data_IF_390369372623
#
_entry.id   IF_390369372623
#
_cell.length_a   1.000
_cell.length_b   1.000
_cell.length_c   1.000
_cell.angle_alpha   90.00
_cell.angle_beta   90.00
_cell.angle_gamma   90.00
#
_symmetry.space_group_name_H-M   'P 1'
#
loop_
_entity.id
_entity.type
_entity.pdbx_description
1 polymer ?
#
# COMPACT_ATOMS: atom_id res chain seq x y z
N UNK A 1 -2.16 -12.06 -8.05
CA UNK A 1 -3.14 -11.61 -7.60
C UNK A 1 -3.56 -11.05 -6.65
N UNK A 2 -3.81 -10.22 -6.31
CA UNK A 2 -3.82 -9.01 -5.41
C UNK A 2 -4.76 -9.84 -4.24
N UNK A 3 -4.09 -10.11 -3.40
CA UNK A 3 -4.41 -10.64 -1.85
C UNK A 3 -5.99 -10.19 -1.59
N UNK A 4 -5.97 -9.09 -1.13
CA UNK A 4 -7.09 -8.46 -0.74
C UNK A 4 -8.46 -7.91 -1.80
N UNK A 5 -8.44 -7.85 -3.19
CA UNK A 5 -9.52 -7.30 -4.25
C UNK A 5 -9.61 -8.65 -4.98
N UNK A 6 -8.72 -9.79 -4.96
CA UNK A 6 -8.64 -10.89 -6.05
C UNK A 6 -8.84 -10.74 -7.54
N UNK A 7 -9.08 -9.44 -8.21
CA UNK A 7 -9.44 -8.63 -9.06
C UNK A 7 -8.28 -8.50 -10.23
N UNK A 8 -7.24 -8.03 -9.55
CA UNK A 8 -6.44 -7.23 -9.94
C UNK A 8 -4.77 -7.97 -10.25
N UNK A 9 -3.72 -7.68 -10.79
CA UNK A 9 -2.48 -7.82 -10.70
C UNK A 9 -2.10 -7.11 -9.10
N UNK A 10 -0.97 -8.21 -8.30
CA UNK A 10 -0.41 -7.78 -7.59
C UNK A 10 1.27 -7.52 -7.74
N UNK A 11 1.34 -5.84 -8.12
CA UNK A 11 2.25 -5.38 -8.92
C UNK A 11 3.42 -4.90 -7.46
N UNK A 12 2.48 -4.87 -6.29
CA UNK A 12 3.29 -4.40 -4.88
C UNK A 12 3.30 -5.51 -3.86
N UNK A 13 4.46 -5.31 -3.27
CA UNK A 13 4.64 -6.03 -1.76
C UNK A 13 4.73 -5.03 -0.63
N UNK A 14 5.26 -5.56 0.24
CA UNK A 14 5.75 -4.73 1.30
C UNK A 14 6.61 -5.83 1.88
N UNK A 15 8.10 -5.58 2.08
CA UNK A 15 9.04 -6.09 2.90
C UNK A 15 9.11 -6.18 4.57
N UNK A 16 7.92 -5.41 4.61
CA UNK A 16 8.43 -5.25 6.16
C UNK A 16 7.14 -5.42 6.81
N UNK A 17 6.03 -5.97 6.00
CA UNK A 17 5.26 -6.57 6.66
C UNK A 17 5.33 -8.68 6.63
N UNK A 18 4.65 -9.02 7.81
CA UNK A 18 5.21 -10.15 8.13
C UNK A 18 4.34 -11.75 7.00
N UNK A 19 5.39 -12.03 6.09
CA UNK A 19 4.66 -13.15 5.41
C UNK A 19 4.83 -12.25 4.06
N UNK A 20 4.49 -12.81 3.20
CA UNK A 20 4.36 -12.74 1.18
C UNK A 20 3.23 -12.38 0.74
N UNK A 21 2.92 -11.21 0.98
CA UNK A 21 2.15 -10.60 0.71
C UNK A 21 1.99 -9.60 -1.20
N UNK A 22 0.51 -9.40 -0.94
CA UNK A 22 0.81 -8.88 -2.93
C UNK A 22 0.17 -8.64 -2.86
N UNK A 23 -0.20 -6.75 -3.60
CA UNK A 23 -1.09 -6.20 -3.56
C UNK A 23 -1.30 -5.11 -4.70
N UNK A 24 -2.34 -4.82 -5.45
CA UNK A 24 -2.72 -3.74 -6.29
C UNK A 24 -2.82 -2.25 -5.53
N UNK A 25 -2.23 -1.42 -6.47
CA UNK A 25 -2.03 0.32 -5.33
C UNK A 25 -3.06 0.45 -4.71
N UNK A 26 -4.36 0.14 -5.25
CA UNK A 26 -5.46 0.96 -3.74
C UNK A 26 -5.58 0.05 -2.70
N UNK A 27 -5.16 -1.52 -2.96
CA UNK A 27 -5.19 -2.06 -1.94
C UNK A 27 -4.26 -2.01 -1.20
N UNK A 28 -2.81 -1.93 -1.55
CA UNK A 28 -1.80 -1.63 -1.28
C UNK A 28 -1.74 -0.44 0.05
N UNK A 29 -2.42 0.77 -0.56
CA UNK A 29 -2.97 2.03 0.21
C UNK A 29 -3.89 1.76 1.48
N UNK A 30 -5.16 1.25 0.57
CA UNK A 30 -5.93 0.76 2.10
C UNK A 30 -5.44 -0.23 3.35
N UNK A 31 -4.25 -1.08 3.12
CA UNK A 31 -4.19 -1.90 3.77
C UNK A 31 -2.82 -1.24 4.50
N UNK A 32 -2.23 -0.36 3.96
CA UNK A 32 -0.75 0.03 4.93
C UNK A 32 -1.48 1.56 5.66
N UNK A 33 -3.15 1.67 6.26
CA UNK A 33 -3.32 3.17 6.49
C UNK A 33 -2.92 3.43 7.94
N UNK A 34 -2.59 2.07 8.75
CA UNK A 34 -1.59 2.75 9.83
C UNK A 34 -0.28 2.29 10.10
N UNK A 35 0.49 2.19 8.92
CA UNK A 35 1.62 1.44 8.90
C UNK A 35 2.09 2.46 7.79
N UNK A 36 2.39 3.40 8.29
CA UNK A 36 3.00 4.21 6.88
C UNK A 36 4.68 4.96 6.75
N UNK A 37 5.23 3.77 7.63
CA UNK A 37 6.64 3.85 7.30
C UNK A 37 7.20 2.28 6.51
N UNK A 38 6.15 1.12 6.47
CA UNK A 38 6.41 0.26 6.25
C UNK A 38 7.22 0.43 4.75
N UNK A 39 8.51 -0.02 4.29
CA UNK A 39 8.71 -0.46 3.32
C UNK A 39 8.08 -1.57 1.72
N UNK A 40 7.57 -0.55 0.71
CA UNK A 40 6.92 -1.37 -0.02
C UNK A 40 8.18 -1.49 -1.63
N UNK A 41 7.58 -2.39 -2.31
CA UNK A 41 8.71 -2.33 -3.55
C UNK A 41 7.44 -2.63 -4.36
N UNK A 42 7.54 -2.00 -5.75
CA UNK A 42 7.14 -2.28 -6.81
C UNK A 42 7.50 -3.23 -8.23
N UNK A 43 7.22 -4.20 -8.78
CA UNK A 43 7.38 -4.56 -9.13
C UNK A 43 7.19 -3.87 -10.84
N UNK A 44 8.56 -3.48 -11.59
CA UNK A 44 8.61 -2.67 -12.46
C UNK A 44 8.43 -4.30 -14.38
N UNK A 45 8.45 -5.39 -13.93
CA UNK A 45 8.40 -6.42 -15.26
C UNK A 45 10.16 -6.72 -15.26
N UNK A 46 11.46 -5.88 -14.30
CA UNK A 46 12.27 -6.42 -14.58
C UNK A 46 12.54 -6.74 -13.14
N UNK A 47 12.53 -6.12 -12.26
CA UNK A 47 13.01 -6.47 -10.83
C UNK A 47 12.21 -5.76 -9.89
N UNK A 48 12.33 -5.84 -8.10
CA UNK A 48 11.57 -5.33 -7.53
C UNK A 48 12.66 -3.67 -7.23
N UNK A 49 11.59 -2.91 -7.05
CA UNK A 49 12.21 -1.36 -6.82
C UNK A 49 11.69 -0.60 -5.66
N UNK A 50 12.23 0.09 -4.79
CA UNK A 50 12.37 0.68 -3.24
C UNK A 50 11.18 1.80 -3.97
N UNK A 51 9.77 2.19 -3.64
CA UNK A 51 8.99 2.74 -3.49
C UNK A 51 8.52 3.64 -2.69
N UNK A 52 8.12 4.78 -2.23
CA UNK A 52 7.30 5.49 -0.98
C UNK A 52 5.91 5.14 -1.15
N UNK A 53 5.10 4.51 0.10
CA UNK A 53 3.51 4.60 0.13
C UNK A 53 2.71 5.91 -0.07
N UNK A 54 3.86 7.32 0.07
CA UNK A 54 3.24 8.63 -0.35
C UNK A 54 3.44 8.59 -1.91
N UNK A 55 4.41 8.55 -2.66
CA UNK A 55 4.28 8.79 -4.41
C UNK A 55 3.37 7.67 -4.78
N UNK A 56 2.68 6.43 -4.52
CA UNK A 56 1.05 5.42 -4.57
C UNK A 56 0.11 6.79 -4.25
N UNK A 57 0.49 7.67 -3.77
CA UNK A 57 -1.05 8.45 -3.54
C UNK A 57 -1.49 8.32 -1.93
N UNK A 58 -0.50 7.54 -1.10
CA UNK A 58 -1.33 7.68 0.73
C UNK A 58 -1.34 9.16 0.80
N UNK A 59 -1.93 9.38 1.45
CA UNK A 59 -1.84 10.03 2.62
C UNK A 59 -2.75 9.78 3.99
N UNK A 60 -1.55 10.09 4.72
CA UNK A 60 -1.55 10.17 6.03
C UNK A 60 -2.33 11.00 7.03
N UNK A 61 -3.40 10.65 7.27
CA UNK A 61 -4.35 11.31 7.96
C UNK A 61 -4.18 11.11 10.01
N UNK A 62 -3.61 12.48 10.29
CA UNK A 62 -2.82 11.99 12.04
C UNK A 62 -4.33 11.38 12.74
N UNK A 63 -5.54 12.24 12.39
CA UNK A 63 -6.64 11.71 13.44
C UNK A 63 -7.69 10.20 12.64
N UNK A 64 -9.04 10.68 13.51
CA UNK A 64 -10.20 10.09 13.15
C UNK A 64 -9.85 8.44 13.19
N UNK A 65 -8.64 7.81 12.88
CA UNK A 65 -7.88 6.61 12.96
C UNK A 65 -7.32 6.03 11.73
N UNK A 66 -7.40 7.47 11.10
CA UNK A 66 -6.49 7.14 9.41
C UNK A 66 -7.43 7.77 8.51
N UNK A 67 -8.87 8.35 8.69
CA UNK A 67 -9.90 9.01 8.19
C UNK A 67 -9.97 10.48 7.76
N UNK A 68 -9.92 10.82 6.79
CA UNK A 68 -9.97 12.06 6.12
C UNK A 68 -11.09 12.50 7.77
N UNK A 69 -10.76 14.02 7.57
CA UNK A 69 -11.63 14.79 8.35
C UNK A 69 -12.83 15.15 7.61
N UNK A 70 -13.88 15.04 8.22
CA UNK A 70 -15.63 15.44 7.60
C UNK A 70 -14.84 16.76 7.11
N UNK A 71 -15.79 16.94 5.81
CA UNK A 71 -16.03 18.16 5.38
C UNK A 71 -17.17 18.77 5.67
N UNK A 72 -17.33 19.69 6.84
CA UNK A 72 -18.65 20.03 6.72
C UNK A 72 -19.14 21.56 5.99
#
# INVERSE_FOLDING_TARGET
ICETCQSAEATFNCVTCTGNHGWCQPCLIKSHQSLPFHKIQFWNSVCFQDVNLSNQGFIWHLGHGGEPCPSY
#
